data_IF_726559787573
#
_entry.id   IF_726559787573
#
_cell.length_a   1.000
_cell.length_b   1.000
_cell.length_c   1.000
_cell.angle_alpha   90.00
_cell.angle_beta   90.00
_cell.angle_gamma   90.00
#
_symmetry.space_group_name_H-M   'P 1'
#
loop_
_entity.id
_entity.type
_entity.pdbx_description
1 polymer ?
#
# COMPACT_ATOMS: atom_id res chain seq x y z
N UNK A 1 5.81 -14.86 16.08
CA UNK A 1 6.02 -14.04 14.75
C UNK A 1 5.13 -14.22 14.05
N UNK A 2 3.45 -13.31 13.95
CA UNK A 2 2.96 -13.25 12.93
C UNK A 2 3.34 -12.51 12.14
N UNK A 3 3.56 -13.18 10.58
CA UNK A 3 3.92 -13.07 9.50
C UNK A 3 2.67 -12.10 8.65
N UNK A 4 2.88 -10.91 7.78
CA UNK A 4 2.19 -9.96 6.52
C UNK A 4 0.84 -10.03 7.58
N UNK A 5 1.04 -9.17 8.74
CA UNK A 5 -0.13 -8.62 9.34
C UNK A 5 -0.85 -7.25 8.80
N UNK A 6 0.18 -6.77 8.38
CA UNK A 6 -0.28 -5.32 7.50
C UNK A 6 1.05 -4.69 6.10
N UNK A 7 -0.07 -4.98 5.35
CA UNK A 7 0.79 -3.40 4.30
C UNK A 7 1.12 -2.26 4.27
N UNK A 8 2.61 -1.89 4.60
CA UNK A 8 2.49 -0.59 4.59
C UNK A 8 2.54 0.21 3.25
N UNK A 9 2.15 0.70 2.86
CA UNK A 9 1.91 1.46 1.25
C UNK A 9 1.82 3.02 1.01
N UNK A 10 1.71 3.29 0.21
CA UNK A 10 1.69 5.13 0.34
C UNK A 10 0.45 5.04 -1.68
N UNK A 11 0.12 6.24 -1.19
CA UNK A 11 -1.45 6.30 -2.30
C UNK A 11 -1.15 8.09 -2.73
N UNK A 12 -1.54 8.19 -3.55
CA UNK A 12 -1.86 9.82 -3.88
C UNK A 12 -3.17 9.93 -4.03
N UNK A 13 -3.57 11.03 -3.40
CA UNK A 13 -4.76 11.89 -3.46
C UNK A 13 -5.45 12.02 -4.89
N UNK A 14 -6.64 11.47 -5.25
CA UNK A 14 -6.79 11.89 -6.65
C UNK A 14 -7.38 13.27 -6.39
N UNK A 15 -7.71 13.87 -7.58
CA UNK A 15 -8.38 15.28 -7.68
C UNK A 15 -9.81 15.49 -7.85
N UNK A 16 -10.53 15.95 -7.84
CA UNK A 16 -12.27 15.72 -7.80
C UNK A 16 -12.50 15.28 -9.53
N UNK A 17 -11.72 15.30 -10.53
CA UNK A 17 -11.53 14.94 -11.62
C UNK A 17 -10.82 13.64 -11.94
N UNK A 18 -10.15 13.40 -10.70
CA UNK A 18 -9.46 11.90 -10.90
C UNK A 18 -8.13 12.00 -11.37
N UNK A 19 -7.63 13.06 -11.40
CA UNK A 19 -6.38 13.17 -12.08
C UNK A 19 -5.26 13.80 -11.02
N UNK A 20 -4.21 13.38 -11.10
CA UNK A 20 -2.85 13.84 -10.34
C UNK A 20 -1.50 13.93 -10.72
N UNK A 21 -1.26 15.32 -11.12
CA UNK A 21 -0.33 15.47 -11.76
C UNK A 21 0.49 15.89 -10.90
N UNK A 22 1.98 15.27 -10.99
CA UNK A 22 2.31 14.65 -11.91
C UNK A 22 2.62 13.04 -11.74
N UNK A 23 2.00 12.42 -11.03
CA UNK A 23 1.54 11.13 -11.04
C UNK A 23 0.87 10.28 -12.08
N UNK A 24 -0.45 11.17 -12.60
CA UNK A 24 -0.66 10.64 -13.80
C UNK A 24 -0.08 9.96 -14.91
N UNK A 25 0.86 10.20 -15.15
CA UNK A 25 1.93 9.74 -15.78
C UNK A 25 2.66 8.61 -15.21
N UNK A 26 2.22 7.23 -15.55
CA UNK A 26 2.74 5.71 -14.81
C UNK A 26 4.93 5.75 -14.99
N UNK A 27 5.17 6.65 -15.78
CA UNK A 27 6.33 6.68 -15.56
C UNK A 27 7.27 7.11 -14.42
N UNK A 28 6.18 8.54 -14.02
CA UNK A 28 6.52 8.73 -12.54
C UNK A 28 6.30 7.84 -11.49
N UNK A 29 5.25 7.58 -11.74
CA UNK A 29 4.72 6.04 -10.71
C UNK A 29 5.88 5.26 -10.05
N UNK A 30 6.27 4.39 -11.57
CA UNK A 30 7.41 3.60 -11.44
C UNK A 30 8.72 4.39 -11.23
N UNK A 31 9.13 5.63 -11.65
CA UNK A 31 10.11 6.33 -10.73
C UNK A 31 10.24 6.17 -9.84
N UNK A 32 9.00 7.13 -8.85
CA UNK A 32 9.04 7.05 -7.24
C UNK A 32 8.86 5.51 -6.61
N UNK A 33 8.59 4.36 -7.20
CA UNK A 33 8.60 2.83 -7.12
C UNK A 33 10.48 2.62 -6.56
N UNK A 34 10.74 2.86 -8.15
CA UNK A 34 12.17 2.52 -8.33
C UNK A 34 13.02 3.43 -7.09
N UNK A 35 12.97 4.35 -6.57
CA UNK A 35 13.50 5.43 -5.75
C UNK A 35 14.01 4.62 -4.23
N UNK A 36 12.97 3.74 -4.13
CA UNK A 36 12.43 3.27 -2.45
C UNK A 36 13.20 1.68 -2.26
N UNK A 37 13.98 1.87 -1.22
CA UNK A 37 14.84 0.98 -0.84
C UNK A 37 14.11 0.35 0.62
N UNK A 38 13.21 -0.78 0.02
CA UNK A 38 12.63 -1.44 0.57
C UNK A 38 12.95 -2.67 1.63
N UNK A 39 14.51 -2.76 1.26
CA UNK A 39 15.27 -3.82 2.58
C UNK A 39 15.86 -2.53 3.29
N UNK A 40 16.08 -1.83 3.11
CA UNK A 40 16.69 -0.65 4.03
C UNK A 40 15.52 -0.34 4.92
N UNK A 41 14.10 0.14 4.27
CA UNK A 41 13.27 0.64 5.42
C UNK A 41 12.79 -1.19 5.97
N UNK A 42 12.70 -2.32 5.49
CA UNK A 42 12.27 -3.31 6.35
C UNK A 42 13.45 -3.51 7.82
N UNK A 43 14.69 -3.09 7.53
CA UNK A 43 15.52 -3.05 8.52
C UNK A 43 15.79 -2.01 9.77
N UNK A 44 15.89 -1.17 8.71
CA UNK A 44 15.90 0.42 9.75
C UNK A 44 14.48 0.80 10.46
N UNK A 45 13.47 1.12 10.11
CA UNK A 45 12.13 1.49 10.31
C UNK A 45 11.69 0.48 10.91
N UNK A 46 11.82 -0.79 10.90
CA UNK A 46 10.39 -2.18 11.42
C UNK A 46 11.71 -3.09 12.19
N UNK A 47 13.01 -2.55 12.31
CA UNK A 47 13.92 -3.73 13.16
C UNK A 47 13.67 -4.87 12.32
N UNK A 48 13.20 -5.51 11.00
CA UNK A 48 13.57 -6.77 10.20
C UNK A 48 12.61 -7.39 10.86
N UNK A 49 11.20 -6.57 11.28
CA UNK A 49 9.93 -7.16 11.42
C UNK A 49 9.34 -6.99 10.27
N UNK A 50 9.78 -6.42 8.93
CA UNK A 50 8.97 -6.42 7.91
C UNK A 50 9.50 -7.11 6.58
N UNK A 51 8.86 -7.28 5.53
CA UNK A 51 9.45 -7.67 4.28
C UNK A 51 9.10 -6.75 3.04
N UNK A 52 9.58 -6.99 2.02
CA UNK A 52 9.44 -5.89 1.08
C UNK A 52 8.08 -6.52 0.04
N UNK A 53 6.86 -5.12 0.06
CA UNK A 53 6.04 -5.46 -0.83
C UNK A 53 6.06 -5.07 -2.02
N UNK A 54 5.38 -5.86 -2.93
CA UNK A 54 5.54 -5.41 -4.53
C UNK A 54 4.22 -5.24 -4.97
N UNK A 55 2.96 -5.45 -4.68
CA UNK A 55 1.98 -5.09 -5.16
C UNK A 55 1.15 -4.03 -4.50
N UNK A 56 0.76 -3.21 -5.21
CA UNK A 56 -0.20 -1.91 -4.48
C UNK A 56 -1.69 -2.63 -4.24
N UNK A 57 -2.09 -2.25 -2.77
CA UNK A 57 -3.15 -2.83 -2.67
C UNK A 57 -3.59 -4.49 -2.24
N UNK A 58 -2.61 -4.67 -2.32
CA UNK A 58 -2.53 -6.38 -2.59
C UNK A 58 -2.05 -6.78 -0.98
N UNK A 59 -3.01 -7.28 -0.36
CA UNK A 59 -2.87 -8.15 1.08
C UNK A 59 -2.66 -9.93 0.55
N UNK A 60 -2.00 -10.09 1.76
CA UNK A 60 -1.39 -11.59 1.35
C UNK A 60 -2.55 -12.57 1.54
N UNK A 61 -3.27 -12.66 2.17
CA UNK A 61 -3.95 -13.62 2.47
C UNK A 61 -5.03 -13.81 1.46
N UNK A 62 -5.23 -12.59 0.59
CA UNK A 62 -6.05 -12.53 -0.61
C UNK A 62 -5.42 -13.38 -1.42
N UNK A 63 -3.98 -13.18 -1.90
CA UNK A 63 -3.29 -13.85 -2.76
C UNK A 63 -3.22 -15.46 -2.77
N UNK A 64 -3.22 -15.82 -1.59
CA UNK A 64 -3.25 -17.53 -1.26
C UNK A 64 -4.39 -18.04 -1.69
N UNK A 65 -5.47 -17.12 -1.55
CA UNK A 65 -7.05 -17.43 -1.75
C UNK A 65 -7.21 -17.45 -3.29
N UNK A 66 -6.72 -16.04 -3.62
CA UNK A 66 -6.67 -16.02 -5.07
C UNK A 66 -5.79 -16.84 -6.20
N UNK A 67 -4.83 -17.51 -5.45
CA UNK A 67 -3.98 -18.25 -6.39
C UNK A 67 -3.28 -17.48 -7.00
N UNK A 68 -2.84 -15.89 -6.58
CA UNK A 68 -2.34 -15.24 -7.01
C UNK A 68 -0.47 -15.13 -6.73
N UNK A 69 0.53 -15.55 -7.39
CA UNK A 69 1.90 -15.11 -6.70
C UNK A 69 2.69 -14.10 -7.46
N UNK A 70 3.33 -13.48 -6.30
CA UNK A 70 4.61 -12.67 -6.61
C UNK A 70 5.77 -13.14 -7.57
N UNK A 71 5.68 -12.77 -8.10
CA UNK A 71 6.86 -13.50 -8.92
C UNK A 71 8.29 -12.40 -8.89
N UNK A 72 9.69 -12.54 -8.93
CA UNK A 72 10.48 -11.71 -9.17
C UNK A 72 10.60 -10.22 -9.82
N UNK A 73 10.09 -10.75 -10.78
CA UNK A 73 10.17 -9.60 -12.16
C UNK A 73 9.14 -8.24 -11.66
N UNK A 74 8.11 -8.86 -10.66
CA UNK A 74 6.89 -7.96 -10.03
C UNK A 74 7.72 -7.24 -9.05
N UNK A 75 8.90 -7.60 -8.55
CA UNK A 75 9.86 -6.86 -7.29
C UNK A 75 9.81 -5.51 -7.84
N UNK A 76 10.07 -4.14 -6.81
CA UNK A 76 10.43 -3.11 -7.51
C UNK A 76 11.95 -3.03 -6.86
N UNK A 77 12.87 -3.05 -8.03
CA UNK A 77 14.60 -3.24 -7.36
C UNK A 77 14.91 -1.87 -7.55
N UNK A 78 15.65 -1.44 -6.35
CA UNK A 78 15.97 -0.30 -5.85
C UNK A 78 17.05 -0.12 -6.95
N UNK A 79 16.60 1.08 -7.36
CA UNK A 79 17.61 1.31 -8.90
C UNK A 79 16.83 3.05 -9.18
N UNK A 80 17.64 4.13 -8.34
CA UNK A 80 18.10 5.48 -8.33
C UNK A 80 18.13 6.20 -9.68
N UNK A 81 19.15 5.58 -10.58
CA UNK A 81 19.48 5.78 -11.48
C UNK A 81 18.84 5.53 -12.85
N UNK A 82 18.26 4.63 -12.44
CA UNK A 82 16.59 4.07 -13.99
C UNK A 82 15.08 5.19 -13.37
N UNK A 83 15.23 5.55 -11.99
CA UNK A 83 14.03 6.33 -11.47
C UNK A 83 14.20 7.92 -11.78
N UNK A 84 15.63 8.63 -11.81
CA UNK A 84 15.94 10.30 -12.51
C UNK A 84 15.86 9.80 -13.90
N UNK A 85 16.29 8.89 -14.77
CA UNK A 85 15.61 8.62 -16.12
C UNK A 85 14.15 8.98 -16.33
N UNK A 86 13.42 8.22 -15.62
CA UNK A 86 12.31 7.72 -16.18
C UNK A 86 11.39 9.11 -16.06
N UNK A 87 12.13 10.19 -14.95
CA UNK A 87 11.23 11.22 -14.61
C UNK A 87 11.87 12.16 -15.97
N UNK A 88 13.23 12.61 -16.36
CA UNK A 88 13.28 13.26 -17.38
C UNK A 88 12.78 12.40 -18.82
N UNK A 89 12.49 11.50 -18.72
CA UNK A 89 11.79 10.78 -19.99
C UNK A 89 10.52 11.27 -20.00
N UNK A 90 9.88 11.81 -18.96
CA UNK A 90 8.51 12.07 -18.23
C UNK A 90 8.68 13.91 -18.55
N UNK A 91 9.64 14.58 -18.82
CA UNK A 91 9.80 15.81 -19.23
C UNK A 91 9.79 16.43 -17.45
N UNK A 92 10.20 15.85 -16.35
CA UNK A 92 10.48 16.21 -15.53
C UNK A 92 12.10 15.94 -14.75
N UNK A 93 12.83 16.40 -15.72
CA UNK A 93 14.33 16.53 -15.46
C UNK A 93 15.16 17.42 -14.56
N UNK A 94 14.17 18.63 -13.84
CA UNK A 94 14.35 19.64 -12.85
C UNK A 94 13.66 19.02 -11.61
N UNK A 95 13.02 18.12 -12.04
CA UNK A 95 12.60 17.40 -10.01
C UNK A 95 10.96 18.47 -10.53
N UNK A 96 10.30 17.69 -9.32
CA UNK A 96 9.25 18.72 -8.98
C UNK A 96 9.15 18.62 -7.14
N UNK A 97 8.01 18.76 -7.05
CA UNK A 97 7.61 19.20 -5.41
C UNK A 97 6.86 18.29 -5.31
N UNK A 98 6.59 17.38 -4.09
CA UNK A 98 5.92 16.24 -3.65
C UNK A 98 5.54 16.96 -2.04
N UNK A 99 4.27 17.04 -1.89
CA UNK A 99 3.85 16.94 -0.53
C UNK A 99 3.52 15.69 -0.06
N UNK A 100 3.94 15.27 1.13
CA UNK A 100 3.86 13.89 1.99
C UNK A 100 3.58 14.32 3.34
N UNK A 101 2.08 13.88 3.44
CA UNK A 101 1.28 13.82 4.87
C UNK A 101 1.83 13.04 5.92
N UNK A 102 2.42 13.39 6.80
CA UNK A 102 3.33 12.65 8.60
C UNK A 102 2.45 12.97 9.50
N UNK A 103 2.02 11.64 9.89
CA UNK A 103 0.60 11.25 10.72
C UNK A 103 0.98 10.07 11.08
N UNK A 104 0.50 10.10 12.89
CA UNK A 104 0.83 9.09 12.90
C UNK A 104 -0.81 8.00 13.05
N UNK A 105 -0.56 6.62 13.16
CA UNK A 105 -1.86 6.08 13.39
C UNK A 105 -1.59 4.70 14.01
N UNK A 106 -2.51 4.40 15.36
CA UNK A 106 -2.78 2.89 15.90
C UNK A 106 -2.06 2.13 15.20
N UNK A 107 -1.39 1.38 15.99
CA UNK A 107 -0.59 0.18 15.26
C UNK A 107 0.72 0.67 14.53
N UNK A 108 0.74 1.81 14.29
CA UNK A 108 1.59 1.85 13.09
C UNK A 108 2.68 3.18 13.42
N UNK A 109 3.40 2.99 14.77
CA UNK A 109 4.04 3.94 15.41
C UNK A 109 5.73 4.51 14.93
N UNK A 110 5.82 4.20 13.76
CA UNK A 110 7.08 4.11 12.91
C UNK A 110 6.42 5.20 11.86
N UNK A 111 5.01 5.47 11.69
CA UNK A 111 4.84 6.30 10.69
C UNK A 111 4.98 7.78 10.30
N UNK A 112 5.30 8.53 11.37
CA UNK A 112 6.96 9.61 10.69
C UNK A 112 7.77 9.66 10.26
N UNK A 113 8.36 8.41 11.26
CA UNK A 113 9.76 7.70 10.28
C UNK A 113 9.90 7.34 9.08
N UNK A 114 8.77 6.59 9.06
CA UNK A 114 8.30 6.22 7.37
C UNK A 114 8.45 7.43 6.57
N UNK A 115 7.88 8.12 6.56
CA UNK A 115 7.09 9.69 5.65
C UNK A 115 8.59 10.54 5.82
N UNK A 116 9.31 10.26 6.96
CA UNK A 116 10.84 10.98 6.76
C UNK A 116 11.77 10.13 5.43
N UNK A 117 11.51 8.82 5.55
CA UNK A 117 12.29 7.69 4.37
C UNK A 117 11.82 7.93 3.48
N UNK A 118 10.67 7.68 3.51
CA UNK A 118 9.95 8.05 1.77
C UNK A 118 10.29 9.44 1.27
N UNK A 119 10.04 10.38 1.79
CA UNK A 119 10.64 11.86 1.36
C UNK A 119 12.54 11.88 1.22
N UNK A 120 12.85 11.16 2.16
CA UNK A 120 14.21 10.66 1.94
C UNK A 120 14.99 10.08 0.51
N UNK A 121 14.46 9.12 0.17
CA UNK A 121 14.68 8.72 -1.00
C UNK A 121 13.77 9.16 -2.27
N UNK A 122 13.32 9.58 -2.28
CA UNK A 122 12.31 11.31 -3.94
C UNK A 122 13.42 11.97 -3.35
N UNK A 123 13.94 12.34 -2.25
CA UNK A 123 15.04 13.45 -2.73
C UNK A 123 15.86 13.35 -3.41
N UNK A 124 16.80 12.15 -3.58
CA UNK A 124 17.90 11.34 -3.88
C UNK A 124 17.79 11.52 -5.53
N UNK A 125 16.06 11.49 -5.76
CA UNK A 125 15.93 11.24 -7.53
C UNK A 125 16.00 12.67 -7.97
N UNK A 126 15.62 13.55 -7.45
CA UNK A 126 15.29 14.97 -7.40
C UNK A 126 13.63 15.46 -7.36
N UNK A 127 13.02 14.87 -6.25
CA UNK A 127 11.86 14.80 -5.92
C UNK A 127 11.81 15.39 -5.15
N UNK A 128 11.64 16.91 -4.71
CA UNK A 128 11.68 17.83 -3.79
C UNK A 128 10.63 17.46 -2.91
N UNK A 129 10.57 16.42 -2.13
CA UNK A 129 9.81 15.96 -0.75
C UNK A 129 9.36 16.97 0.49
N UNK A 130 8.17 17.60 0.83
CA UNK A 130 7.49 18.40 1.80
C UNK A 130 6.89 17.67 2.74
N UNK A 131 7.48 17.01 3.75
CA UNK A 131 6.96 16.91 4.76
C UNK A 131 5.99 18.08 5.40
N UNK A 132 4.61 17.49 5.58
CA UNK A 132 3.08 18.38 6.34
C UNK A 132 2.91 17.22 7.38
N UNK A 133 3.09 18.10 8.75
CA UNK A 133 2.94 17.26 10.19
C UNK A 133 1.52 17.61 10.15
N UNK A 134 0.33 16.47 10.39
CA UNK A 134 -0.94 16.40 10.52
C UNK A 134 -1.22 15.19 11.54
N UNK A 135 -2.56 15.74 12.03
CA UNK A 135 -3.00 14.05 12.80
C UNK A 135 -4.05 13.78 11.55
N UNK A 136 -4.36 12.26 12.12
CA UNK A 136 -4.77 11.24 10.97
C UNK A 136 -6.56 11.82 10.62
N UNK A 137 -7.39 11.84 11.83
CA UNK A 137 -8.29 12.68 11.18
C UNK A 137 -8.34 14.09 10.40
N UNK A 138 -7.63 14.77 10.64
CA UNK A 138 -7.31 16.15 9.87
C UNK A 138 -7.10 15.54 7.89
N UNK A 139 -5.87 14.61 8.24
CA UNK A 139 -5.13 14.11 6.93
C UNK A 139 -6.38 13.91 5.96
N UNK A 140 -7.37 12.73 6.83
CA UNK A 140 -8.53 11.56 6.22
C UNK A 140 -9.61 13.02 5.66
N UNK A 141 -9.82 13.87 6.55
CA UNK A 141 -10.71 14.50 6.07
C UNK A 141 -10.24 15.60 4.98
N UNK A 142 -9.02 15.76 4.65
CA UNK A 142 -8.26 16.64 3.42
C UNK A 142 -8.02 15.37 2.51
N UNK A 143 -8.49 13.97 2.33
CA UNK A 143 -8.29 12.84 1.51
C UNK A 143 -9.80 13.27 1.02
N UNK A 144 -10.47 12.62 1.57
CA UNK A 144 -12.19 12.78 1.58
C UNK A 144 -12.66 13.86 0.97
N UNK A 145 -11.94 14.98 1.11
CA UNK A 145 -12.32 16.34 0.58
C UNK A 145 -11.64 16.50 -0.67
N UNK A 146 -10.71 15.61 -1.21
CA UNK A 146 -9.99 15.90 -2.39
C UNK A 146 -9.27 17.33 -2.50
N UNK A 147 -8.88 17.64 -0.85
CA UNK A 147 -7.96 18.87 -0.97
C UNK A 147 -7.11 19.30 -1.40
N UNK A 148 -6.02 18.20 -1.52
CA UNK A 148 -4.56 18.49 -1.70
C UNK A 148 -4.29 17.14 -2.90
N UNK A 149 -4.58 17.38 -3.93
CA UNK A 149 -4.91 16.17 -5.39
C UNK A 149 -3.22 16.11 -5.56
N UNK A 150 -2.96 14.83 -5.52
CA UNK A 150 -1.39 14.76 -5.83
C UNK A 150 -0.52 14.35 -4.54
N UNK A 151 -1.22 15.00 -3.43
CA UNK A 151 -0.29 14.75 -2.29
C UNK A 151 0.21 13.13 -2.14
N UNK A 152 0.47 13.08 -1.21
CA UNK A 152 0.85 11.35 -0.39
C UNK A 152 0.30 11.37 0.90
N UNK A 153 -0.34 10.07 0.73
CA UNK A 153 -0.77 9.30 2.54
C UNK A 153 -0.38 8.35 2.24
N UNK A 154 -0.29 7.69 3.40
CA UNK A 154 -0.22 6.30 3.84
C UNK A 154 -0.26 5.51 4.83
N UNK A 155 -1.02 4.44 4.95
CA UNK A 155 -1.99 3.71 5.73
C UNK A 155 -1.33 2.42 6.58
N UNK A 156 -1.16 1.57 7.08
CA UNK A 156 -0.64 0.11 7.83
C UNK A 156 -2.11 -0.13 7.25
N UNK A 157 -2.69 -1.29 6.00
CA UNK A 157 -3.51 -1.69 5.51
C UNK A 157 -3.73 -3.48 6.06
N UNK A 158 -4.03 -3.09 6.95
CA UNK A 158 -4.23 -4.81 7.75
C UNK A 158 -4.86 -5.67 7.04
N UNK A 159 -4.36 -7.24 7.14
CA UNK A 159 -4.24 -8.28 6.26
C UNK A 159 -5.97 -8.54 6.57
N UNK A 160 -6.60 -8.89 5.71
CA UNK A 160 -7.86 -9.06 5.61
C UNK A 160 -8.32 -11.08 5.23
N UNK A 161 -9.32 -11.10 5.40
CA UNK A 161 -10.18 -12.53 4.74
C UNK A 161 -10.24 -12.04 2.93
N UNK A 162 -10.38 -12.42 2.37
CA UNK A 162 -11.66 -12.82 1.00
C UNK A 162 -12.24 -11.44 1.18
N UNK A 163 -13.47 -11.29 1.63
CA UNK A 163 -14.44 -10.39 1.88
C UNK A 163 -13.78 -8.90 2.29
N UNK A 164 -12.90 -8.93 2.83
CA UNK A 164 -12.15 -7.94 3.66
C UNK A 164 -11.16 -7.07 2.75
N UNK A 165 -10.88 -8.20 1.73
CA UNK A 165 -9.60 -7.82 0.65
C UNK A 165 -10.73 -7.06 -0.33
N UNK A 166 -11.86 -7.82 -0.65
CA UNK A 166 -12.66 -7.63 -1.87
C UNK A 166 -13.23 -5.85 -1.25
N UNK A 167 -13.54 -5.89 -0.46
CA UNK A 167 -14.05 -4.59 0.28
C UNK A 167 -13.15 -3.24 0.68
N UNK A 168 -11.81 -3.67 0.39
CA UNK A 168 -11.19 -3.10 0.39
C UNK A 168 -10.69 -2.33 -0.61
N UNK A 169 -10.48 -2.97 -2.03
CA UNK A 169 -9.79 -3.18 -3.24
C UNK A 169 -11.48 -2.07 -3.78
N UNK A 170 -12.94 -3.04 -3.59
CA UNK A 170 -14.16 -1.62 -3.55
C UNK A 170 -14.00 -0.05 -3.31
N UNK A 171 -13.37 0.19 -1.79
CA UNK A 171 -13.11 0.93 -0.96
C UNK A 171 -11.69 2.24 -1.93
N UNK A 172 -10.67 1.78 -1.82
CA UNK A 172 -9.57 2.12 -2.80
C UNK A 172 -9.15 2.45 -4.06
N UNK A 173 -9.87 0.89 -4.74
CA UNK A 173 -9.20 0.84 -6.18
C UNK A 173 -10.33 0.96 -7.21
N UNK A 174 -11.69 1.22 -6.82
CA UNK A 174 -12.69 1.32 -7.21
C UNK A 174 -13.22 2.73 -7.55
N UNK A 175 -12.57 3.81 -8.33
CA UNK A 175 -13.19 5.09 -8.57
C UNK A 175 -14.77 5.39 -8.29
N UNK A 176 -15.55 4.75 -8.83
CA UNK A 176 -16.96 4.50 -8.22
C UNK A 176 -17.79 5.21 -6.88
N UNK A 177 -16.56 4.13 -6.01
CA UNK A 177 -16.50 4.37 -4.36
C UNK A 177 -16.49 5.57 -3.82
N UNK A 178 -16.24 6.79 -4.72
CA UNK A 178 -15.91 8.01 -4.76
C UNK A 178 -15.28 8.38 -3.30
N UNK A 179 -15.24 8.49 -2.10
CA UNK A 179 -15.04 9.31 -1.01
C UNK A 179 -13.48 8.69 -0.24
N UNK A 180 -13.27 7.76 -0.69
CA UNK A 180 -11.68 7.29 -0.29
C UNK A 180 -10.61 6.34 -1.73
N UNK A 181 -11.15 6.76 -2.62
CA UNK A 181 -11.02 5.83 -3.71
C UNK A 181 -9.59 6.53 -4.09
N UNK A 182 -8.30 5.81 -4.58
CA UNK A 182 -6.88 6.22 -4.46
C UNK A 182 -6.46 5.74 -6.28
N UNK A 183 -7.20 4.80 -6.82
CA UNK A 183 -6.73 4.85 -8.21
C UNK A 183 -8.09 5.15 -9.16
N UNK A 184 -7.81 5.65 -10.29
CA UNK A 184 -8.12 6.00 -11.18
C UNK A 184 -8.16 5.14 -13.10
N UNK A 185 -8.48 4.46 -12.59
CA UNK A 185 -8.12 3.25 -13.98
C UNK A 185 -9.39 2.60 -14.69
N UNK A 186 -10.13 3.11 -15.65
CA UNK A 186 -11.09 2.45 -15.78
C UNK A 186 -10.87 0.78 -16.57
N UNK A 187 -9.75 0.48 -16.39
CA UNK A 187 -9.61 -1.40 -16.64
C UNK A 187 -9.75 -1.77 -15.30
N UNK A 188 -9.05 -1.45 -14.02
CA UNK A 188 -8.99 -1.67 -12.68
C UNK A 188 -10.83 -1.74 -12.57
N UNK A 189 -11.67 -0.35 -12.45
CA UNK A 189 -13.14 -0.01 -12.79
C UNK A 189 -13.80 -1.52 -13.14
N UNK A 190 -13.58 -1.89 -14.42
CA UNK A 190 -14.24 -2.99 -15.36
C UNK A 190 -14.06 -4.30 -14.48
N UNK A 191 -13.19 -4.67 -13.88
CA UNK A 191 -12.56 -5.45 -13.46
C UNK A 191 -13.42 -5.60 -11.79
N UNK A 192 -13.39 -4.63 -11.23
CA UNK A 192 -13.64 -4.81 -9.78
C UNK A 192 -15.41 -4.72 -9.96
N UNK A 193 -16.05 -3.70 -10.70
CA UNK A 193 -17.58 -4.11 -10.72
C UNK A 193 -18.18 -5.00 -11.46
N UNK A 194 -17.08 -6.09 -12.83
CA UNK A 194 -17.21 -7.89 -13.03
C UNK A 194 -17.28 -8.31 -11.09
N UNK A 195 -16.33 -8.29 -10.59
CA UNK A 195 -16.02 -8.89 -9.22
C UNK A 195 -17.44 -8.84 -8.32
N UNK A 196 -18.66 -7.54 -8.18
CA UNK A 196 -19.19 -7.12 -7.26
C UNK A 196 -20.37 -8.37 -7.96
N UNK A 197 -20.31 -8.22 -9.02
CA UNK A 197 -21.41 -9.20 -9.99
C UNK A 197 -21.52 -10.77 -10.07
N UNK A 198 -20.76 -10.93 -9.59
CA UNK A 198 -20.09 -12.40 -9.55
C UNK A 198 -20.03 -13.34 -8.55
N UNK A 199 -21.09 -13.97 -8.87
CA UNK A 199 -21.20 -15.52 -7.43
C UNK A 199 -19.95 -16.39 -7.70
N UNK A 200 -19.44 -16.97 -9.42
CA UNK A 200 -18.41 -18.25 -8.91
C UNK A 200 -17.51 -17.95 -8.72
N UNK A 201 -16.74 -18.41 -7.40
CA UNK A 201 -15.48 -18.39 -6.63
C UNK A 201 -14.34 -17.99 -7.91
N UNK A 202 -13.95 -18.76 -9.09
CA UNK A 202 -13.24 -19.07 -9.52
C UNK A 202 -13.04 -17.93 -10.24
N UNK A 203 -14.36 -17.31 -11.37
CA UNK A 203 -13.87 -16.22 -11.79
C UNK A 203 -13.96 -15.17 -11.05
N UNK A 204 -14.29 -14.78 -9.58
CA UNK A 204 -13.75 -13.96 -8.89
C UNK A 204 -12.16 -14.04 -8.94
N UNK A 205 -11.89 -14.79 -8.44
CA UNK A 205 -10.52 -15.10 -7.98
C UNK A 205 -9.50 -15.03 -9.48
N UNK A 206 -9.98 -15.10 -10.42
CA UNK A 206 -9.37 -14.57 -11.64
C UNK A 206 -9.76 -13.25 -12.18
N UNK A 207 -10.85 -12.23 -11.63
CA UNK A 207 -10.77 -11.34 -12.04
C UNK A 207 -9.39 -10.19 -11.14
N UNK A 208 -9.96 -11.10 -10.09
CA UNK A 208 -8.85 -10.61 -8.68
C UNK A 208 -7.28 -10.08 -9.01
N UNK A 209 -6.61 -11.72 -9.49
CA UNK A 209 -5.30 -11.92 -10.19
C UNK A 209 -5.19 -10.79 -11.02
N UNK A 210 -6.17 -10.40 -12.11
CA UNK A 210 -6.00 -9.64 -13.38
C UNK A 210 -5.73 -8.15 -12.80
N UNK A 211 -6.75 -7.39 -11.48
CA UNK A 211 -6.87 -6.72 -10.85
C UNK A 211 -5.01 -6.32 -10.04
N UNK A 212 -4.72 -7.45 -9.32
CA UNK A 212 -3.69 -6.97 -8.84
C UNK A 212 -1.85 -6.90 -10.05
N UNK A 213 -2.45 -7.54 -10.74
CA UNK A 213 -1.53 -7.58 -11.98
C UNK A 213 -1.60 -6.05 -12.80
N UNK A 214 -2.59 -5.28 -13.02
CA UNK A 214 -2.99 -4.01 -13.50
C UNK A 214 -2.30 -3.42 -12.28
N UNK A 215 -2.70 -3.40 -11.36
CA UNK A 215 -2.35 -2.46 -10.14
C UNK A 215 -0.83 -2.36 -10.01
N UNK A 216 -0.18 -3.34 -9.90
CA UNK A 216 1.03 -3.81 -10.06
C UNK A 216 1.86 -3.15 -11.43
N UNK A 217 1.32 -3.43 -12.30
CA UNK A 217 2.21 -3.07 -13.91
C UNK A 217 1.66 -1.25 -14.28
N UNK A 218 0.15 -1.02 -13.47
CA UNK A 218 0.41 0.89 -13.83
C UNK A 218 1.32 1.17 -12.51
N UNK A 219 1.69 0.77 -11.30
CA UNK A 219 2.46 1.25 -10.22
C UNK A 219 1.19 2.21 -9.35
N UNK A 220 -0.05 1.60 -9.27
CA UNK A 220 -1.23 2.36 -8.46
C UNK A 220 -1.34 2.41 -7.44
N UNK A 221 0.26 3.03 -7.30
CA UNK A 221 0.49 3.30 -5.46
C UNK A 221 2.05 2.88 -5.17
N UNK A 222 2.75 3.07 -4.27
CA UNK A 222 4.23 2.59 -3.78
C UNK A 222 3.89 1.46 -2.54
N UNK A 223 3.58 0.37 -3.09
CA UNK A 223 3.86 -0.49 -2.07
C UNK A 223 4.94 -0.82 -1.21
N UNK A 224 5.58 -0.99 0.02
CA UNK A 224 6.72 -0.93 0.47
C UNK A 224 7.19 -1.91 1.09
N UNK A 225 6.13 -2.06 2.28
CA UNK A 225 6.28 -3.70 3.07
C UNK A 225 5.57 -4.14 3.64
N UNK A 226 5.21 -5.35 3.74
CA UNK A 226 4.35 -6.18 4.58
C UNK A 226 5.37 -6.36 6.50
N UNK A 227 4.55 -5.73 7.41
CA UNK A 227 5.00 -5.70 8.55
C UNK A 227 4.52 -7.42 9.27
N UNK A 228 5.16 -7.67 10.03
CA UNK A 228 5.28 -8.98 11.21
C UNK A 228 5.18 -8.23 12.42
N UNK A 229 3.95 -9.06 13.16
CA UNK A 229 3.86 -8.61 14.64
C UNK A 229 4.69 -9.60 15.53
N UNK A 230 5.73 -9.15 16.10
CA UNK A 230 6.01 -9.97 17.11
C UNK A 230 4.60 -10.23 18.51
N UNK A 231 4.98 -11.30 18.71
CA UNK A 231 3.31 -11.56 20.02
C UNK A 231 4.65 -11.78 21.14
N UNK A 232 3.98 -11.66 22.41
CA UNK A 232 4.66 -12.55 23.97
C UNK A 232 3.42 -13.19 24.39
N UNK A 233 4.27 -14.13 25.24
CA UNK A 233 2.70 -14.91 25.76
C UNK A 233 3.43 -15.06 26.64
N UNK A 234 2.75 -15.37 28.11
CA UNK A 234 3.44 -16.11 29.15
C UNK A 234 4.02 -17.31 28.98
N UNK A 235 4.95 -17.87 29.68
CA UNK A 235 5.68 -19.20 29.53
C UNK A 235 4.93 -20.27 30.46
N UNK A 236 3.48 -20.31 30.72
CA UNK A 236 2.38 -20.68 31.80
C UNK A 236 1.62 -21.00 30.29
N UNK A 237 1.40 -20.48 29.53
CA UNK A 237 0.55 -20.20 28.49
C UNK A 237 0.80 -21.45 27.68
N UNK A 238 0.38 -22.39 27.31
CA UNK A 238 0.68 -23.60 26.61
C UNK A 238 0.38 -23.82 24.89
N UNK A 239 -0.28 -23.55 24.52
CA UNK A 239 -0.29 -22.60 22.88
C UNK A 239 -0.86 -22.03 22.79
N UNK A 240 -0.71 -20.86 21.99
CA UNK A 240 -1.42 -20.15 21.26
C UNK A 240 -1.42 -19.47 19.59
N UNK A 241 -2.57 -19.35 19.22
CA UNK A 241 -2.65 -19.01 17.25
C UNK A 241 -2.92 -17.81 17.52
N UNK A 242 -2.58 -16.84 17.08
CA UNK A 242 -2.92 -15.68 17.05
C UNK A 242 -3.53 -15.37 15.65
N UNK A 243 -3.96 -16.31 15.04
CA UNK A 243 -4.78 -16.54 13.57
C UNK A 243 -3.90 -16.31 12.25
N UNK A 244 -4.52 -15.85 11.35
CA UNK A 244 -3.78 -15.10 10.36
C UNK A 244 -4.21 -13.62 9.92
N UNK A 245 -5.54 -13.27 10.19
CA UNK A 245 -6.57 -11.99 10.25
C UNK A 245 -6.05 -10.99 11.26
N UNK A 246 -5.66 -9.46 10.93
CA UNK A 246 -5.25 -8.72 12.26
C UNK A 246 -6.01 -8.84 13.72
N UNK A 247 -7.36 -9.31 13.62
CA UNK A 247 -8.56 -10.20 14.73
C UNK A 247 -8.74 -10.84 15.30
N UNK A 248 -7.64 -12.39 14.90
CA UNK A 248 -8.18 -12.96 14.96
C UNK A 248 -7.40 -13.60 16.26
N UNK A 249 -7.03 -12.43 17.46
CA UNK A 249 -6.58 -13.14 18.65
C UNK A 249 -6.61 -14.47 19.27
N UNK A 250 -7.89 -15.10 19.36
CA UNK A 250 -8.34 -16.49 19.59
C UNK A 250 -8.38 -16.85 21.07
N UNK A 251 -8.48 -15.66 22.00
CA UNK A 251 -7.95 -15.25 23.32
C UNK A 251 -9.48 -16.06 23.93
N UNK A 252 -10.01 -16.82 23.32
CA UNK A 252 -10.78 -18.35 24.25
C UNK A 252 -10.36 -19.13 24.23
N UNK A 253 -9.10 -19.90 23.38
CA UNK A 253 -8.42 -20.81 23.10
C UNK A 253 -7.37 -20.80 24.25
N UNK A 254 -7.31 -19.77 25.28
CA UNK A 254 -6.21 -19.64 26.26
C UNK A 254 -6.78 -19.66 27.51
N UNK A 255 -8.23 -19.93 27.17
CA UNK A 255 -9.08 -20.45 28.81
C UNK A 255 -9.11 -21.43 28.91
N UNK A 256 -8.86 -22.36 27.89
CA UNK A 256 -9.02 -23.51 28.10
C UNK A 256 -7.73 -24.47 28.53
N UNK A 257 -7.12 -24.89 29.85
CA UNK A 257 -6.39 -25.83 30.46
C UNK A 257 -7.17 -26.84 30.88
#
# INVERSE_FOLDING_TARGET
>A
MRKEEALIHVWWILGPDGRTPPTNDKRVREALNLAIDRNEIAQSIFGGYAEPAAIPMGLTWSFKDVGFKVTPDMAYAYDPARAKKLLADAGLAGGFTQDVYAFQLPGFPEGKAFAEAMAGYWEKIGVKSRLIPVDYPAFRKMWVDRKAPGAVGYYNVANRDWIGAYAFLEKQGYTPSKLNDTVNDPEVDGMLAQVLRQTDRDKINALMRNVYTRLRSEHHGVPVVFVHSPYAASKTLGKWNPGSVMYDLFLDDLARK
#
